data_IF_697196632014
#
_entry.id   IF_697196632014
#
_cell.length_a   1.000
_cell.length_b   1.000
_cell.length_c   1.000
_cell.angle_alpha   90.00
_cell.angle_beta   90.00
_cell.angle_gamma   90.00
#
_symmetry.space_group_name_H-M   'P 1'
#
loop_
_entity.id
_entity.type
_entity.pdbx_description
1 polymer ?
#
# COMPACT_ATOMS: atom_id res chain seq x y z
N UNK A 1 4.00 4.37 11.64
CA UNK A 1 2.80 3.24 11.03
C UNK A 1 1.60 4.59 11.80
N UNK A 2 1.49 3.85 13.07
CA UNK A 2 -0.05 5.12 13.39
C UNK A 2 -0.48 6.28 13.30
N UNK A 3 0.48 7.29 13.34
CA UNK A 3 0.30 8.58 13.13
C UNK A 3 0.04 9.02 11.47
N UNK A 4 0.83 7.93 10.91
CA UNK A 4 0.35 8.16 9.35
C UNK A 4 -1.43 7.98 8.98
N UNK A 5 -1.50 6.75 9.50
CA UNK A 5 -2.69 6.41 9.17
C UNK A 5 -4.05 7.35 9.69
N UNK A 6 -3.62 8.35 11.27
CA UNK A 6 -4.77 8.92 11.67
C UNK A 6 -4.64 10.49 10.73
N UNK A 7 -3.37 10.64 10.44
CA UNK A 7 -3.47 11.86 9.51
C UNK A 7 -3.97 11.52 7.88
N UNK A 8 -3.67 10.45 7.45
CA UNK A 8 -4.40 9.98 5.98
C UNK A 8 -6.26 10.04 6.07
N UNK A 9 -6.53 9.68 7.70
CA UNK A 9 -7.88 9.90 7.57
C UNK A 9 -8.35 11.27 7.98
N UNK A 10 -7.30 11.99 9.10
CA UNK A 10 -7.90 13.23 9.02
C UNK A 10 -7.80 14.28 7.60
N UNK A 11 -7.26 14.11 6.68
CA UNK A 11 -6.59 14.51 5.21
C UNK A 11 -7.45 13.74 3.96
N UNK A 12 -8.64 12.82 4.81
CA UNK A 12 -9.55 12.22 3.75
C UNK A 12 -9.10 11.42 2.71
N UNK A 13 -8.09 10.65 3.08
CA UNK A 13 -7.24 9.78 1.95
C UNK A 13 -7.93 8.90 1.43
N UNK A 14 -8.67 8.88 0.43
CA UNK A 14 -9.87 7.67 0.21
C UNK A 14 -9.94 5.98 -0.10
N UNK A 15 -8.02 6.21 -0.69
CA UNK A 15 -7.63 4.75 -1.04
C UNK A 15 -6.37 4.42 0.16
N UNK A 16 -6.14 3.13 0.23
CA UNK A 16 -4.21 3.17 0.31
C UNK A 16 -4.25 2.19 -0.25
N UNK A 17 -2.87 1.65 -0.37
CA UNK A 17 -2.15 0.46 -0.62
C UNK A 17 -0.38 0.57 0.30
N UNK A 18 -0.34 -1.00 0.79
CA UNK A 18 0.55 -1.35 1.65
C UNK A 18 1.70 -2.27 1.38
N UNK A 19 2.62 -1.74 1.58
CA UNK A 19 3.69 -2.48 1.22
C UNK A 19 4.48 -2.96 2.19
N UNK A 20 5.04 -4.37 2.61
CA UNK A 20 5.42 -4.76 3.31
C UNK A 20 6.91 -5.09 3.28
N UNK A 21 7.84 -4.38 3.33
CA UNK A 21 8.93 -4.41 3.18
C UNK A 21 9.97 -5.27 4.13
N UNK A 22 11.11 -5.75 3.72
CA UNK A 22 12.43 -6.31 3.81
C UNK A 22 11.77 -7.74 4.08
N UNK A 23 10.80 -8.18 3.27
CA UNK A 23 10.22 -10.05 3.25
C UNK A 23 12.08 -10.77 3.28
N UNK A 24 12.81 -9.95 2.33
CA UNK A 24 14.65 -10.63 2.11
C UNK A 24 15.57 -10.94 3.59
N UNK A 25 14.58 -10.33 4.89
CA UNK A 25 15.30 -10.76 5.67
C UNK A 25 14.35 -11.44 7.01
N UNK A 26 13.13 -11.93 6.09
CA UNK A 26 12.10 -12.94 7.21
C UNK A 26 11.90 -14.14 6.57
N UNK A 27 12.84 -15.29 7.17
CA UNK A 27 12.90 -16.35 6.19
C UNK A 27 11.45 -17.26 6.73
N UNK A 28 10.76 -16.89 7.74
CA UNK A 28 9.35 -17.76 8.52
C UNK A 28 8.19 -17.28 8.02
N UNK A 29 7.59 -17.90 6.85
CA UNK A 29 6.45 -17.10 6.55
C UNK A 29 5.14 -16.76 7.04
N UNK A 30 5.00 -17.72 8.32
CA UNK A 30 4.29 -18.08 9.20
C UNK A 30 4.05 -16.42 10.23
N UNK A 31 5.67 -15.65 10.34
CA UNK A 31 5.78 -14.15 10.84
C UNK A 31 4.84 -13.35 9.98
N UNK A 32 5.21 -13.39 8.75
CA UNK A 32 4.84 -12.54 7.17
C UNK A 32 3.31 -12.42 7.71
N UNK A 33 2.70 -13.78 7.50
CA UNK A 33 0.94 -13.53 7.56
C UNK A 33 1.32 -13.26 8.99
N UNK A 34 1.45 -13.32 9.70
CA UNK A 34 0.92 -12.85 11.54
C UNK A 34 1.06 -11.09 10.86
N UNK A 35 1.78 -10.49 11.11
CA UNK A 35 2.64 -8.91 10.53
C UNK A 35 1.50 -8.67 9.78
N UNK A 36 1.33 -9.15 8.28
CA UNK A 36 -0.44 -8.83 7.59
C UNK A 36 -1.58 -8.83 8.32
N UNK A 37 -1.83 -9.72 9.21
CA UNK A 37 -3.12 -9.64 9.98
C UNK A 37 -3.10 -8.20 11.12
N UNK A 38 -1.90 -8.47 11.64
CA UNK A 38 -1.52 -7.41 12.65
C UNK A 38 -1.72 -5.81 11.76
N UNK A 39 -1.55 -5.90 10.61
CA UNK A 39 -1.74 -4.62 10.27
C UNK A 39 -2.87 -4.89 9.74
N UNK A 40 -3.88 -5.45 9.00
CA UNK A 40 -5.43 -5.56 8.43
C UNK A 40 -5.77 -4.76 9.69
N UNK A 41 -5.75 -5.84 10.89
CA UNK A 41 -6.28 -4.82 12.12
C UNK A 41 -6.01 -3.52 12.46
N UNK A 42 -5.04 -3.40 12.20
CA UNK A 42 -4.30 -1.70 12.59
C UNK A 42 -5.23 -0.46 11.48
N UNK A 43 -5.76 -1.45 10.38
CA UNK A 43 -6.46 -0.59 9.55
C UNK A 43 -7.84 -0.42 9.77
N UNK A 44 -8.29 -1.84 9.96
CA UNK A 44 -9.70 -1.32 10.45
C UNK A 44 -9.83 -0.78 11.85
N UNK A 45 -9.06 -0.58 12.81
CA UNK A 45 -9.29 0.37 13.69
C UNK A 45 -9.38 1.40 13.77
N UNK A 46 -8.92 1.78 12.54
CA UNK A 46 -8.39 3.41 12.12
C UNK A 46 -9.78 3.85 11.15
N UNK A 47 -10.69 2.91 10.73
CA UNK A 47 -11.86 2.68 9.92
C UNK A 47 -11.65 2.81 8.73
N UNK A 48 -10.36 2.32 8.10
CA UNK A 48 -9.92 1.51 7.06
C UNK A 48 -10.42 0.68 6.52
N UNK A 49 -10.64 0.22 5.39
CA UNK A 49 -11.29 -1.65 5.01
C UNK A 49 -9.95 -2.33 4.88
N UNK A 50 -9.76 -2.65 6.17
CA UNK A 50 -8.53 -3.36 6.15
C UNK A 50 -8.83 -4.76 5.65
N UNK A 51 -9.80 -5.12 5.50
CA UNK A 51 -10.01 -6.55 4.00
C UNK A 51 -9.96 -6.20 2.51
N UNK A 52 -9.96 -5.30 2.48
CA UNK A 52 -9.98 -4.83 1.03
C UNK A 52 -9.15 -4.11 0.23
N UNK A 53 -7.79 -3.46 0.96
CA UNK A 53 -6.89 -3.06 1.37
C UNK A 53 -5.73 -4.06 0.45
N UNK A 54 -5.35 -3.79 -0.93
CA UNK A 54 -4.11 -4.72 -1.02
C UNK A 54 -3.17 -4.47 -0.63
N UNK A 55 -2.40 -5.78 -0.10
CA UNK A 55 -1.24 -5.66 0.90
C UNK A 55 -0.09 -6.77 0.01
N UNK A 56 0.98 -6.45 -0.74
CA UNK A 56 1.87 -6.51 -1.30
C UNK A 56 3.13 -6.71 -0.47
N UNK A 57 3.52 -7.60 -0.29
CA UNK A 57 5.09 -8.66 0.42
C UNK A 57 6.03 -8.14 -0.53
N UNK A 58 7.35 -7.59 -0.10
CA UNK A 58 8.25 -7.76 -0.39
C UNK A 58 9.93 -7.07 -0.02
N UNK A 59 10.85 -6.70 -1.15
CA UNK A 59 12.26 -6.17 -0.51
C UNK A 59 12.59 -5.07 -1.40
N UNK A 60 11.94 -3.86 -1.46
CA UNK A 60 12.68 -2.73 -1.92
C UNK A 60 14.38 -2.55 -2.33
N UNK A 61 15.27 -3.05 -1.57
CA UNK A 61 16.48 -3.28 -1.21
C UNK A 61 17.14 -4.27 -2.57
N UNK A 62 16.35 -5.35 -2.38
CA UNK A 62 16.51 -6.16 -3.59
C UNK A 62 16.43 -5.91 -4.76
N UNK A 63 15.11 -4.99 -5.22
CA UNK A 63 14.93 -4.18 -6.12
C UNK A 63 15.23 -3.00 -6.33
N UNK A 64 16.48 -2.55 -5.76
CA UNK A 64 17.34 -1.37 -6.20
C UNK A 64 18.60 -2.23 -6.40
N UNK A 65 18.93 -3.29 -5.68
CA UNK A 65 20.20 -4.16 -6.01
C UNK A 65 20.48 -4.85 -7.07
N UNK A 66 19.34 -5.18 -7.18
CA UNK A 66 18.73 -6.50 -8.74
C UNK A 66 19.42 -7.77 -7.86
N UNK A 67 19.54 -7.91 -7.10
CA UNK A 67 20.02 -9.49 -6.23
C UNK A 67 18.81 -10.10 -7.10
N UNK A 68 17.28 -10.12 -6.34
CA UNK A 68 16.26 -11.04 -6.26
C UNK A 68 15.06 -10.64 -7.25
N UNK A 69 15.09 -10.49 -8.63
CA UNK A 69 14.03 -10.31 -9.38
C UNK A 69 12.30 -10.32 -8.74
N UNK A 70 12.32 -12.04 -8.20
CA UNK A 70 10.92 -12.13 -7.80
C UNK A 70 10.27 -11.50 -7.07
N UNK A 71 11.13 -11.28 -5.60
CA UNK A 71 11.27 -10.79 -4.40
C UNK A 71 11.09 -9.15 -4.09
N UNK A 72 12.35 -8.58 -5.40
CA UNK A 72 12.38 -7.56 -5.79
C UNK A 72 11.39 -6.99 -6.81
N UNK A 73 12.00 -6.88 -7.57
CA UNK A 73 11.32 -6.67 -9.33
C UNK A 73 9.93 -6.62 -9.41
N UNK A 74 9.35 -7.65 -9.08
CA UNK A 74 8.19 -8.35 -9.35
C UNK A 74 7.47 -7.68 -8.37
N UNK A 75 7.49 -7.71 -7.38
CA UNK A 75 7.14 -7.52 -5.89
C UNK A 75 6.65 -5.50 -5.95
N UNK A 76 7.43 -4.80 -6.70
CA UNK A 76 7.36 -3.62 -6.93
C UNK A 76 6.44 -3.46 -8.55
N UNK A 77 6.53 -4.18 -9.56
CA UNK A 77 5.47 -4.39 -10.84
C UNK A 77 3.85 -4.81 -9.57
N UNK A 78 3.87 -5.67 -8.88
CA UNK A 78 2.54 -5.91 -8.29
C UNK A 78 2.10 -4.49 -7.39
N UNK A 79 3.10 -4.27 -6.89
CA UNK A 79 2.70 -2.91 -5.81
C UNK A 79 2.10 -1.76 -7.17
N UNK A 80 2.81 -1.69 -7.80
CA UNK A 80 2.57 -0.79 -8.82
C UNK A 80 1.09 -0.69 -9.55
N UNK A 81 0.99 -2.11 -9.65
CA UNK A 81 -0.47 -2.87 -10.21
C UNK A 81 -1.15 -2.47 -9.40
N UNK A 82 -1.22 -2.58 -8.24
CA UNK A 82 -2.40 -2.70 -7.32
C UNK A 82 -2.47 -1.19 -6.72
N UNK A 83 -1.35 -0.48 -6.83
CA UNK A 83 -2.04 0.76 -6.89
C UNK A 83 -2.67 1.54 -8.13
N UNK A 84 -2.71 0.50 -9.02
CA UNK A 84 -3.70 1.17 -10.49
C UNK A 84 -4.45 0.59 -10.66
N UNK A 85 -5.03 -0.46 -9.67
CA UNK A 85 -6.25 -0.87 -9.55
C UNK A 85 -7.05 -0.90 -8.43
N UNK A 86 -6.72 -0.55 -7.54
CA UNK A 86 -7.54 0.33 -6.22
C UNK A 86 -7.20 1.56 -6.01
N UNK A 87 -6.30 2.50 -6.54
CA UNK A 87 -6.77 3.52 -6.07
C UNK A 87 -7.83 4.59 -7.23
N UNK A 88 -8.33 5.06 -6.97
CA UNK A 88 -9.52 5.35 -8.23
C UNK A 88 -8.73 6.89 -8.90
N UNK A 89 -8.66 6.96 -10.46
CA UNK A 89 -8.69 8.33 -10.47
C UNK A 89 -9.62 9.27 -10.01
N UNK A 90 -8.68 10.34 -9.51
CA UNK A 90 -9.99 11.57 -9.05
C UNK A 90 -10.52 12.10 -9.93
N UNK A 91 -11.71 12.66 -9.59
CA UNK A 91 -12.74 13.01 -10.44
C UNK A 91 -12.11 14.58 -11.41
N UNK A 92 -11.56 14.83 -12.56
CA UNK A 92 -11.39 16.22 -12.98
C UNK A 92 -13.24 16.79 -13.09
N UNK A 93 -13.47 18.01 -12.72
CA UNK A 93 -14.48 18.73 -12.36
C UNK A 93 -14.60 19.82 -13.49
N UNK A 94 -15.33 18.97 -14.67
CA UNK A 94 -15.20 19.46 -16.73
C UNK A 94 -16.50 20.15 -16.23
N UNK A 95 -17.90 19.57 -15.55
CA UNK A 95 -19.04 20.50 -15.50
C UNK A 95 -19.03 21.83 -14.67
N UNK A 96 -17.46 22.13 -13.56
CA UNK A 96 -17.47 23.17 -13.05
C UNK A 96 -16.96 24.53 -14.22
N UNK A 97 -17.75 25.95 -14.02
CA UNK A 97 -17.22 26.84 -14.35
C UNK A 97 -15.36 27.06 -14.26
N UNK A 98 -14.68 26.76 -15.73
CA UNK A 98 -13.33 27.43 -16.15
C UNK A 98 -13.09 28.43 -15.19
N UNK A 99 -11.76 28.44 -14.20
CA UNK A 99 -11.58 28.83 -12.88
C UNK A 99 -9.70 28.22 -12.56
N UNK A 100 -9.15 29.50 -13.63
CA UNK A 100 -8.01 29.13 -13.25
C UNK A 100 -7.14 30.64 -12.48
N UNK A 101 -6.49 29.99 -11.20
CA UNK A 101 -5.89 31.02 -10.20
C UNK A 101 -4.47 31.84 -10.81
#
# INVERSE_FOLDING_TARGET
TREHILLARQVGVPALVVYLNKVDMVDDPELLDLVELEVRELLSKYEFPGDEIPIVKGSALAALEGRDEEMGKKSIEALMQAVDDYIPQPDRPKDKPFLMP
#
